data_IF_697284235078
#
_entry.id   IF_697284235078
#
_cell.length_a   1.000
_cell.length_b   1.000
_cell.length_c   1.000
_cell.angle_alpha   90.00
_cell.angle_beta   90.00
_cell.angle_gamma   90.00
#
_symmetry.space_group_name_H-M   'P 1'
#
loop_
_entity.id
_entity.type
_entity.pdbx_description
1 polymer ?
#
# COMPACT_ATOMS: atom_id res chain seq x y z
N UNK A 1 -21.35 18.83 -3.08
CA UNK A 1 -21.65 17.42 -3.00
C UNK A 1 -20.76 17.12 -2.08
N UNK A 2 -21.10 15.75 -1.34
CA UNK A 2 -19.84 15.03 -0.87
C UNK A 2 -19.03 14.09 -2.17
N UNK A 3 -17.55 14.65 -1.76
CA UNK A 3 -16.58 13.34 -2.82
C UNK A 3 -17.60 11.94 -2.66
N UNK A 4 -17.64 10.69 -3.50
CA UNK A 4 -17.69 9.82 -3.67
C UNK A 4 -16.89 8.93 -2.90
N UNK A 5 -17.26 7.92 -2.12
CA UNK A 5 -15.95 7.03 -1.66
C UNK A 5 -15.27 6.45 -2.28
N UNK A 6 -13.87 6.53 -1.96
CA UNK A 6 -12.59 5.93 -3.68
C UNK A 6 -12.53 4.54 -2.26
N UNK A 7 -12.88 3.59 -3.55
CA UNK A 7 -12.73 1.84 -3.35
C UNK A 7 -12.07 1.62 -3.96
N UNK A 8 -11.10 2.18 -4.46
CA UNK A 8 -10.07 1.69 -6.19
C UNK A 8 -8.60 1.95 -5.37
N UNK A 9 -7.87 1.35 -6.17
CA UNK A 9 -6.11 1.16 -5.51
C UNK A 9 -5.13 1.18 -6.80
N UNK A 10 -4.42 2.48 -6.37
CA UNK A 10 -3.17 2.61 -7.53
C UNK A 10 -2.26 1.78 -7.82
N UNK A 11 -1.94 1.08 -7.16
CA UNK A 11 -0.68 0.20 -7.05
C UNK A 11 -1.60 -1.35 -6.48
N UNK A 12 -0.37 -2.13 -6.90
CA UNK A 12 -0.72 -3.61 -5.74
C UNK A 12 0.71 -3.79 -5.56
N UNK A 13 1.33 -5.02 -4.91
CA UNK A 13 2.62 -5.91 -5.46
C UNK A 13 2.91 -6.29 -6.13
N UNK A 14 4.15 -6.45 -6.49
CA UNK A 14 4.66 -7.32 -7.68
C UNK A 14 5.69 -8.16 -6.65
N UNK A 15 5.68 -9.85 -6.53
CA UNK A 15 6.46 -9.99 -5.97
C UNK A 15 7.55 -10.82 -7.06
N UNK A 16 8.71 -10.97 -6.31
CA UNK A 16 9.87 -11.11 -7.53
C UNK A 16 9.50 -12.89 -7.38
N UNK A 17 9.08 -13.63 -6.29
CA UNK A 17 8.76 -15.28 -6.57
C UNK A 17 7.46 -15.55 -7.31
N UNK A 18 7.96 -16.08 -8.07
CA UNK A 18 6.73 -16.90 -8.94
C UNK A 18 6.17 -17.84 -8.57
N UNK A 19 4.70 -17.98 -8.11
CA UNK A 19 3.95 -18.01 -7.41
C UNK A 19 3.40 -19.65 -8.75
N UNK A 20 2.50 -20.92 -7.89
CA UNK A 20 2.28 -22.12 -9.39
C UNK A 20 1.42 -21.66 -10.01
N UNK A 21 0.56 -20.08 -9.54
CA UNK A 21 -0.04 -19.89 -10.38
C UNK A 21 0.31 -19.24 -11.61
N UNK A 22 1.52 -18.45 -11.75
CA UNK A 22 2.16 -17.42 -12.61
C UNK A 22 2.95 -18.42 -13.90
N UNK A 23 3.47 -19.26 -13.37
CA UNK A 23 3.67 -20.81 -13.72
C UNK A 23 3.12 -21.10 -14.93
N UNK A 24 1.63 -21.72 -14.25
CA UNK A 24 0.89 -22.61 -14.52
C UNK A 24 0.46 -21.44 -15.95
N UNK A 25 -0.03 -20.61 -15.98
CA UNK A 25 -0.39 -19.53 -16.89
C UNK A 25 0.66 -19.14 -18.33
N UNK A 26 1.95 -19.00 -17.67
CA UNK A 26 3.20 -18.78 -18.72
C UNK A 26 3.47 -19.78 -19.59
N UNK A 27 3.02 -21.39 -18.69
CA UNK A 27 3.58 -22.16 -19.45
C UNK A 27 2.43 -22.76 -20.62
N UNK A 28 0.84 -22.65 -20.52
CA UNK A 28 -0.38 -22.54 -21.21
C UNK A 28 0.02 -21.73 -22.18
N UNK A 29 0.11 -20.43 -21.90
CA UNK A 29 -0.24 -19.35 -22.69
C UNK A 29 0.81 -18.02 -23.17
N UNK A 30 1.98 -18.72 -22.46
CA UNK A 30 2.97 -17.76 -22.47
C UNK A 30 3.26 -16.20 -21.73
N UNK A 31 3.42 -15.51 -22.67
CA UNK A 31 3.52 -13.90 -22.41
C UNK A 31 1.68 -13.25 -22.65
N UNK A 32 0.95 -13.90 -23.00
CA UNK A 32 -0.37 -13.71 -23.31
C UNK A 32 -0.73 -14.09 -21.59
N UNK A 33 -0.35 -15.07 -21.25
CA UNK A 33 -1.00 -15.63 -19.21
C UNK A 33 -0.39 -15.01 -18.64
N UNK A 34 0.92 -14.24 -18.62
CA UNK A 34 0.94 -13.47 -17.48
C UNK A 34 0.91 -11.93 -17.58
N UNK A 35 0.89 -11.76 -18.70
CA UNK A 35 0.32 -9.95 -19.42
C UNK A 35 -1.33 -10.21 -19.12
N UNK A 36 -2.03 -11.06 -18.95
CA UNK A 36 -3.03 -10.91 -19.02
C UNK A 36 -3.34 -11.21 -17.12
N UNK A 37 -2.84 -11.83 -16.37
CA UNK A 37 -2.99 -11.98 -15.12
C UNK A 37 -2.63 -10.64 -13.97
N UNK A 38 -1.35 -9.71 -14.81
CA UNK A 38 -1.57 -8.41 -13.98
C UNK A 38 -2.39 -7.22 -14.44
N UNK A 39 -3.19 -7.92 -16.07
CA UNK A 39 -3.65 -6.48 -16.68
C UNK A 39 -4.94 -6.81 -15.93
N UNK A 40 -5.36 -8.27 -15.31
CA UNK A 40 -6.90 -8.57 -14.65
C UNK A 40 -6.73 -7.60 -12.84
N UNK A 41 -5.17 -8.02 -12.80
CA UNK A 41 -5.30 -7.06 -10.69
C UNK A 41 -5.16 -5.35 -11.07
N UNK A 42 -4.67 -4.94 -12.34
CA UNK A 42 -4.52 -3.71 -12.66
C UNK A 42 -6.19 -3.27 -12.73
N UNK A 43 -6.96 -4.33 -13.07
CA UNK A 43 -8.52 -3.97 -13.42
C UNK A 43 -9.12 -4.10 -12.33
N UNK A 44 -8.85 -4.30 -11.77
CA UNK A 44 -9.35 -4.92 -10.29
C UNK A 44 -9.18 -3.96 -9.24
N UNK A 45 -7.98 -3.77 -9.15
CA UNK A 45 -7.51 -2.22 -8.33
C UNK A 45 -8.05 -1.00 -9.00
N UNK A 46 -8.31 -0.96 -10.00
CA UNK A 46 -9.09 0.16 -10.99
C UNK A 46 -10.66 0.45 -10.68
N UNK A 47 -11.45 -0.78 -10.10
CA UNK A 47 -12.42 -0.75 -10.59
C UNK A 47 -13.27 -0.69 -8.93
N UNK A 48 -14.47 -0.19 -8.75
CA UNK A 48 -15.12 0.62 -7.19
C UNK A 48 -15.49 -0.90 -6.98
N UNK A 49 -15.35 -1.01 -5.71
CA UNK A 49 -15.35 -2.36 -5.20
C UNK A 49 -14.53 -3.55 -5.25
N UNK A 50 -13.65 -3.16 -6.22
CA UNK A 50 -12.59 -4.22 -6.63
C UNK A 50 -13.02 -5.61 -6.97
N UNK A 51 -13.80 -5.83 -7.64
CA UNK A 51 -14.59 -6.48 -8.62
C UNK A 51 -15.15 -6.35 -9.64
N UNK A 52 -15.23 -7.31 -10.52
CA UNK A 52 -14.65 -7.19 -11.82
C UNK A 52 -16.87 -8.14 -12.81
N UNK A 53 -17.20 -7.43 -13.34
CA UNK A 53 -18.49 -8.42 -13.60
C UNK A 53 -18.53 -8.36 -15.06
N UNK A 54 -18.63 -9.68 -15.53
CA UNK A 54 -17.96 -10.11 -17.11
C UNK A 54 -19.02 -10.49 -17.65
N UNK A 55 -20.57 -10.52 -16.98
CA UNK A 55 -21.82 -11.05 -17.71
C UNK A 55 -22.21 -9.44 -18.91
N UNK A 56 -21.69 -8.23 -18.02
CA UNK A 56 -21.73 -7.18 -18.78
C UNK A 56 -21.06 -7.12 -19.61
N UNK A 57 -21.40 -7.23 -20.98
CA UNK A 57 -20.91 -7.33 -22.61
C UNK A 57 -19.96 -6.12 -22.89
N UNK A 58 -19.94 -4.87 -22.00
CA UNK A 58 -19.18 -3.76 -22.42
C UNK A 58 -17.77 -3.69 -21.33
N UNK A 59 -18.03 -4.75 -20.54
CA UNK A 59 -16.83 -5.05 -19.61
C UNK A 59 -16.17 -6.10 -19.68
N UNK A 60 -17.16 -7.18 -20.80
CA UNK A 60 -16.47 -8.07 -20.96
C UNK A 60 -15.16 -7.70 -22.42
N UNK A 61 -15.76 -6.40 -23.32
CA UNK A 61 -14.91 -6.31 -24.08
C UNK A 61 -14.08 -5.38 -23.92
N UNK A 62 -14.12 -4.62 -23.32
CA UNK A 62 -12.94 -3.52 -22.39
C UNK A 62 -11.94 -4.74 -21.85
N UNK A 63 -12.43 -5.68 -20.73
CA UNK A 63 -11.50 -7.05 -20.22
C UNK A 63 -10.54 -7.43 -21.43
N UNK A 64 -11.26 -8.05 -23.04
CA UNK A 64 -10.32 -8.86 -24.21
C UNK A 64 -9.95 -7.69 -24.83
N UNK A 65 -9.98 -6.04 -24.83
CA UNK A 65 -9.53 -5.13 -25.41
C UNK A 65 -7.77 -5.18 -24.86
N UNK A 66 -8.49 -5.08 -22.91
CA UNK A 66 -6.81 -4.43 -22.56
C UNK A 66 -6.06 -5.37 -22.17
N UNK A 67 -6.74 -6.66 -22.25
CA UNK A 67 -5.26 -8.02 -22.30
C UNK A 67 -5.02 -8.53 -23.47
N UNK A 68 -5.56 -8.08 -25.10
CA UNK A 68 -5.33 -8.55 -26.06
C UNK A 68 -4.98 -10.18 -25.88
N UNK A 69 -6.60 -10.57 -25.38
CA UNK A 69 -6.35 -11.96 -25.80
C UNK A 69 -8.02 -12.15 -26.22
N UNK A 70 -8.12 -12.91 -27.63
CA UNK A 70 -9.83 -13.61 -27.72
C UNK A 70 -10.53 -14.19 -26.79
N UNK A 71 -11.66 -13.90 -26.68
CA UNK A 71 -13.45 -14.39 -25.47
C UNK A 71 -12.84 -15.90 -25.50
N UNK A 72 -12.20 -16.62 -26.18
CA UNK A 72 -12.40 -18.41 -26.06
C UNK A 72 -11.21 -18.48 -24.19
N UNK A 73 -9.70 -17.70 -24.91
CA UNK A 73 -8.56 -17.50 -24.41
C UNK A 73 -9.03 -16.88 -22.95
N UNK A 74 -9.51 -15.88 -22.71
CA UNK A 74 -9.90 -15.72 -21.48
C UNK A 74 -10.42 -15.80 -20.73
N UNK A 75 -11.35 -16.63 -21.03
CA UNK A 75 -12.35 -17.36 -20.33
C UNK A 75 -11.48 -18.79 -19.77
N UNK A 76 -11.08 -19.26 -20.59
CA UNK A 76 -10.12 -20.36 -20.29
C UNK A 76 -9.03 -20.05 -19.02
N UNK A 77 -8.62 -18.73 -19.05
CA UNK A 77 -7.18 -18.59 -18.29
C UNK A 77 -8.16 -18.33 -16.89
N UNK A 78 -9.34 -17.86 -17.22
CA UNK A 78 -10.15 -17.16 -15.92
C UNK A 78 -10.92 -19.00 -15.02
N UNK A 79 -11.03 -19.86 -16.07
CA UNK A 79 -11.51 -21.20 -15.32
C UNK A 79 -10.00 -21.49 -14.60
N UNK A 80 -8.85 -21.77 -14.99
CA UNK A 80 -7.77 -21.92 -14.46
C UNK A 80 -7.30 -21.56 -13.21
N UNK A 81 -7.72 -19.22 -13.28
CA UNK A 81 -7.34 -18.89 -12.00
C UNK A 81 -8.74 -19.36 -10.56
N UNK A 82 -9.75 -19.73 -11.24
CA UNK A 82 -11.19 -19.96 -10.59
C UNK A 82 -10.42 -21.74 -9.75
N UNK A 83 -10.24 -22.70 -10.34
CA UNK A 83 -9.49 -23.76 -10.29
C UNK A 83 -8.05 -23.82 -9.20
N UNK A 84 -7.35 -22.77 -9.70
CA UNK A 84 -6.27 -22.44 -8.44
C UNK A 84 -6.68 -21.11 -7.38
N UNK A 85 -8.12 -21.95 -7.41
CA UNK A 85 -8.38 -20.58 -6.10
C UNK A 85 -7.45 -19.33 -5.86
N UNK A 86 -7.33 -18.65 -7.07
CA UNK A 86 -6.78 -17.57 -7.07
C UNK A 86 -7.81 -16.62 -7.27
N UNK A 87 -9.06 -16.44 -7.76
CA UNK A 87 -10.14 -15.75 -7.93
C UNK A 87 -10.94 -16.49 -6.95
N UNK A 88 -12.29 -16.05 -6.80
CA UNK A 88 -13.38 -17.08 -6.09
C UNK A 88 -14.12 -17.71 -7.15
N UNK A 89 -14.26 -19.19 -6.92
CA UNK A 89 -14.66 -19.87 -7.73
C UNK A 89 -16.52 -20.13 -7.70
N UNK A 90 -16.93 -20.19 -6.58
CA UNK A 90 -17.70 -19.78 -6.52
C UNK A 90 -19.01 -18.56 -7.50
N UNK A 91 -18.01 -17.54 -7.58
CA UNK A 91 -18.75 -16.09 -7.94
C UNK A 91 -18.65 -16.40 -9.55
N UNK A 92 -17.39 -16.16 -9.61
CA UNK A 92 -16.56 -17.14 -11.12
C UNK A 92 -18.17 -18.22 -11.84
N UNK A 93 -18.00 -19.03 -11.41
CA UNK A 93 -19.10 -20.10 -12.04
C UNK A 93 -20.38 -19.54 -11.59
N UNK A 94 -20.90 -19.38 -11.16
CA UNK A 94 -22.30 -18.99 -10.39
C UNK A 94 -22.86 -17.45 -11.01
N UNK A 95 -21.61 -16.54 -11.37
CA UNK A 95 -22.43 -15.49 -12.12
C UNK A 95 -21.10 -14.96 -12.65
N UNK A 96 -20.28 -15.58 -13.04
CA UNK A 96 -19.19 -14.77 -13.87
C UNK A 96 -18.51 -13.51 -13.23
N UNK A 97 -18.43 -13.34 -11.88
CA UNK A 97 -17.94 -12.22 -11.46
C UNK A 97 -16.63 -12.48 -10.87
N UNK A 98 -15.53 -11.59 -11.30
CA UNK A 98 -14.12 -12.22 -11.02
C UNK A 98 -13.76 -11.40 -9.19
N UNK A 99 -13.65 -12.03 -8.55
CA UNK A 99 -13.32 -11.34 -7.61
C UNK A 99 -11.99 -12.29 -6.71
N UNK A 100 -11.16 -11.10 -6.47
CA UNK A 100 -9.75 -11.85 -6.02
C UNK A 100 -9.51 -11.37 -4.28
N UNK A 101 -9.61 -12.27 -3.53
CA UNK A 101 -9.19 -11.57 -1.82
C UNK A 101 -8.00 -11.69 -1.47
N UNK A 102 -6.98 -12.56 -2.48
CA UNK A 102 -5.40 -11.91 -2.42
C UNK A 102 -5.05 -10.54 -2.51
N UNK A 103 -5.64 -9.82 -3.73
CA UNK A 103 -5.41 -8.81 -3.95
C UNK A 103 -5.47 -7.58 -2.99
N UNK A 104 -6.95 -7.89 -2.15
CA UNK A 104 -7.52 -6.83 -0.72
C UNK A 104 -6.15 -7.30 -0.13
N UNK A 105 -5.97 -8.20 0.44
CA UNK A 105 -5.76 -8.72 1.47
C UNK A 105 -4.43 -7.84 1.21
N UNK A 106 -3.79 -7.74 0.16
CA UNK A 106 -2.34 -7.25 0.11
C UNK A 106 -2.53 -5.64 -0.35
N UNK A 107 -3.76 -5.16 -0.12
CA UNK A 107 -4.12 -3.54 -0.50
C UNK A 107 -4.29 -3.01 0.96
N UNK A 108 -4.66 -4.17 1.68
CA UNK A 108 -5.54 -3.78 3.07
C UNK A 108 -4.94 -2.24 3.79
N UNK A 109 -3.70 -2.42 3.60
CA UNK A 109 -2.94 -1.09 4.54
C UNK A 109 -3.44 -0.21 3.65
N UNK A 110 -3.75 0.33 2.23
CA UNK A 110 -4.09 1.65 1.83
C UNK A 110 -5.54 1.98 1.93
N UNK A 111 -6.21 1.04 2.67
CA UNK A 111 -7.39 1.52 3.38
C UNK A 111 -7.74 1.87 4.50
N UNK A 112 -6.49 0.99 5.03
CA UNK A 112 -6.23 1.99 6.82
C UNK A 112 -6.42 3.47 7.27
N UNK A 113 -6.14 4.17 6.24
CA UNK A 113 -6.35 5.78 6.64
C UNK A 113 -7.64 6.14 6.05
N UNK A 114 -8.49 5.35 5.30
CA UNK A 114 -9.84 5.81 4.80
C UNK A 114 -10.97 5.77 5.54
N UNK A 115 -11.55 6.96 5.36
CA UNK A 115 -12.95 6.84 5.52
C UNK A 115 -14.17 5.08 4.94
N UNK A 116 -13.86 5.52 3.98
CA UNK A 116 -14.51 4.05 2.88
C UNK A 116 -14.01 2.61 3.31
N UNK A 117 -15.32 1.97 3.52
CA UNK A 117 -14.84 0.46 4.17
C UNK A 117 -14.25 -0.33 3.10
N UNK A 118 -13.19 -1.24 3.53
CA UNK A 118 -12.73 -1.77 2.63
C UNK A 118 -13.32 -3.18 1.80
N UNK A 119 -13.00 -3.08 0.53
CA UNK A 119 -14.13 -3.55 -0.71
C UNK A 119 -14.29 -5.15 0.18
N UNK A 120 -15.81 -5.64 0.11
CA UNK A 120 -16.49 -6.66 0.60
C UNK A 120 -17.16 -7.14 -0.15
N UNK A 121 -16.62 -9.08 -0.53
CA UNK A 121 -17.00 -10.19 -1.18
C UNK A 121 -18.40 -9.64 -2.00
N UNK A 122 -19.09 -9.66 -2.91
CA UNK A 122 -20.05 -9.79 -3.11
C UNK A 122 -20.76 -10.93 -3.18
N UNK A 123 -22.10 -10.77 -2.60
CA UNK A 123 -23.05 -11.61 -2.47
C UNK A 123 -23.97 -12.05 -3.42
N UNK A 124 -24.02 -13.59 -3.61
CA UNK A 124 -25.15 -14.22 -4.53
C UNK A 124 -26.13 -14.10 -4.13
N UNK A 125 -26.98 -13.22 -4.72
CA UNK A 125 -28.25 -13.40 -4.47
C UNK A 125 -29.13 -14.70 -5.28
N UNK A 126 -29.38 -16.27 -4.40
CA UNK A 126 -29.75 -17.12 -4.99
C UNK A 126 -31.57 -16.75 -4.49
N UNK A 127 -32.56 -16.07 -5.52
CA UNK A 127 -33.78 -16.17 -5.17
C UNK A 127 -34.31 -18.12 -4.93
N UNK A 128 -35.14 -17.62 -3.45
CA UNK A 128 -36.06 -18.59 -2.99
C UNK A 128 -37.18 -18.16 -3.30
N UNK A 129 -38.54 -18.19 -3.61
CA UNK A 129 -39.28 -17.86 -4.34
C UNK A 129 -40.43 -17.06 -2.56
N UNK A 130 -41.27 -15.79 -3.18
CA UNK A 130 -42.18 -15.45 -1.98
C UNK A 130 -42.73 -15.82 -0.49
N UNK A 131 -42.50 -15.11 -0.07
CA UNK A 131 -43.58 -14.93 1.10
C UNK A 131 -43.80 -13.33 1.35
N UNK A 132 -45.12 -13.20 0.55
CA UNK A 132 -45.49 -11.71 0.84
C UNK A 132 -46.26 -11.45 2.06
N UNK A 133 -45.86 -10.59 2.34
CA UNK A 133 -46.63 -9.48 3.36
C UNK A 133 -46.72 -8.38 3.25
N UNK A 134 -47.08 -7.80 2.68
CA UNK A 134 -48.20 -6.32 3.23
C UNK A 134 -46.88 -5.09 3.21
N UNK A 135 -46.93 -4.06 1.82
CA UNK A 135 -47.60 -2.46 2.22
C UNK A 135 -47.78 -1.95 3.85
N UNK A 136 -46.96 -1.36 4.24
CA UNK A 136 -47.90 -0.38 4.99
C UNK A 136 -47.10 1.19 4.79
N UNK A 137 -47.71 1.70 4.21
CA UNK A 137 -47.44 3.73 3.90
C UNK A 137 -48.17 4.11 5.20
N UNK A 138 -47.53 4.61 5.20
CA UNK A 138 -47.71 6.18 6.25
C UNK A 138 -49.59 6.22 6.62
N UNK A 139 -49.31 6.81 7.67
CA UNK A 139 -50.61 7.62 8.15
C UNK A 139 -50.29 9.11 8.85
N UNK A 140 -51.07 10.04 7.85
CA UNK A 140 -50.90 11.30 7.69
C UNK A 140 -51.98 11.90 8.73
N UNK A 141 -51.47 13.35 9.41
CA UNK A 141 -53.03 14.28 9.95
C UNK A 141 -52.54 14.25 12.14
N UNK A 142 -51.90 14.94 11.62
CA UNK A 142 -52.34 16.45 12.93
C UNK A 142 -52.31 16.09 14.52
N UNK A 143 -51.53 16.54 15.37
CA UNK A 143 -51.91 18.31 15.79
C UNK A 143 -50.48 18.94 16.27
N UNK A 144 -50.38 19.88 15.67
CA UNK A 144 -50.17 21.37 15.92
C UNK A 144 -49.39 21.50 17.71
N UNK A 145 -48.86 22.72 17.03
CA UNK A 145 -47.78 23.75 17.99
C UNK A 145 -46.68 23.15 19.25
N UNK A 146 -45.67 23.83 19.36
CA UNK A 146 -45.22 25.44 18.72
C UNK A 146 -43.55 25.74 19.12
N UNK A 147 -42.88 25.94 18.12
CA UNK A 147 -41.57 27.12 18.14
C UNK A 147 -40.22 26.67 19.62
N UNK A 148 -39.20 26.46 19.49
CA UNK A 148 -38.10 27.81 19.58
C UNK A 148 -36.96 26.86 19.69
N UNK A 149 -35.92 27.64 19.04
CA UNK A 149 -34.43 27.65 18.59
C UNK A 149 -33.64 27.71 20.56
N UNK A 150 -32.75 27.18 20.53
CA UNK A 150 -31.93 26.98 21.46
C UNK A 150 -30.56 26.41 21.67
N UNK A 151 -29.78 26.68 21.77
CA UNK A 151 -28.16 26.35 22.10
C UNK A 151 -28.20 25.98 23.68
N UNK A 152 -26.95 25.08 23.39
CA UNK A 152 -26.18 24.37 24.38
C UNK A 152 -26.18 23.77 25.89
N UNK A 153 -25.17 22.82 25.82
CA UNK A 153 -25.06 22.54 27.08
C UNK A 153 -25.27 20.94 27.92
N UNK A 154 -24.23 19.67 27.50
CA UNK A 154 -23.73 19.01 28.67
C UNK A 154 -25.19 18.51 29.63
N UNK A 155 -25.32 17.47 29.55
CA UNK A 155 -24.96 16.60 31.37
C UNK A 155 -24.47 15.14 31.29
N UNK A 156 -22.95 15.07 30.79
CA UNK A 156 -22.73 13.34 31.49
C UNK A 156 -23.69 12.48 32.61
N UNK A 157 -23.44 11.54 32.71
CA UNK A 157 -22.90 10.53 32.84
C UNK A 157 -23.79 9.19 33.67
N UNK A 158 -22.64 7.93 33.48
CA UNK A 158 -22.35 7.19 34.00
C UNK A 158 -21.50 6.16 33.96
N UNK A 159 -20.08 6.32 34.47
CA UNK A 159 -19.02 5.41 34.19
C UNK A 159 -19.46 4.42 34.65
N UNK A 160 -18.72 3.10 34.47
CA UNK A 160 -17.83 2.08 35.26
C UNK A 160 -16.53 1.96 35.21
N UNK A 161 -15.61 2.28 35.95
CA UNK A 161 -14.40 2.19 36.11
C UNK A 161 -13.19 0.67 35.64
N UNK A 162 -12.16 2.17 35.06
CA UNK A 162 -11.00 1.70 35.66
C UNK A 162 -10.17 3.04 35.80
N UNK A 163 -9.35 2.58 36.81
CA UNK A 163 -8.51 3.70 37.60
C UNK A 163 -7.64 4.57 37.15
N UNK A 164 -7.39 5.63 37.03
CA UNK A 164 -6.28 6.69 37.31
C UNK A 164 -5.72 6.95 35.96
N UNK A 165 -6.07 8.46 35.19
CA UNK A 165 -5.10 9.46 35.14
C UNK A 165 -5.21 10.68 34.12
N UNK A 166 -6.82 11.30 34.28
CA UNK A 166 -7.37 12.14 33.46
C UNK A 166 -6.45 13.52 33.48
N UNK A 167 -5.52 13.81 34.36
CA UNK A 167 -5.26 14.87 34.61
C UNK A 167 -3.95 15.04 33.47
N UNK A 168 -3.01 13.49 33.36
CA UNK A 168 -1.24 13.80 32.45
C UNK A 168 -2.21 13.98 30.88
N UNK A 169 -2.93 13.21 30.60
CA UNK A 169 -3.64 13.52 29.12
C UNK A 169 -3.48 14.79 27.99
N UNK A 170 -3.71 16.01 28.93
CA UNK A 170 -3.78 17.05 28.71
C UNK A 170 -2.37 18.01 28.22
N UNK A 171 -1.06 17.15 29.59
CA UNK A 171 0.13 17.64 29.28
C UNK A 171 0.63 16.85 28.62
N UNK A 172 0.52 15.57 28.77
CA UNK A 172 1.57 14.98 27.76
C UNK A 172 1.44 16.03 25.97
N UNK A 173 -0.39 15.95 26.16
CA UNK A 173 0.06 16.36 24.53
C UNK A 173 0.30 18.16 24.12
N UNK A 174 0.26 19.16 25.42
CA UNK A 174 0.53 20.34 24.74
C UNK A 174 2.41 20.33 25.36
N UNK A 175 3.18 19.50 25.67
CA UNK A 175 3.93 19.30 25.87
C UNK A 175 4.61 18.45 24.61
N UNK A 176 3.85 17.69 23.83
CA UNK A 176 4.14 17.38 22.52
C UNK A 176 4.40 18.01 21.48
N UNK A 177 3.30 19.24 21.72
CA UNK A 177 3.01 20.01 20.94
C UNK A 177 4.63 20.72 21.35
N UNK A 178 5.02 21.49 21.56
CA UNK A 178 5.87 22.08 22.02
C UNK A 178 7.38 21.69 21.25
N UNK A 179 7.68 20.48 21.43
CA UNK A 179 8.67 19.53 21.10
C UNK A 179 8.21 19.27 19.57
N UNK A 180 6.89 19.51 19.21
CA UNK A 180 6.57 18.81 17.50
C UNK A 180 7.03 20.65 16.88
N UNK A 181 7.02 21.42 17.63
CA UNK A 181 7.37 22.66 16.64
C UNK A 181 8.53 22.95 16.36
N UNK A 182 9.84 22.29 17.23
CA UNK A 182 11.49 22.12 16.80
C UNK A 182 11.76 21.37 15.46
N UNK A 183 10.79 20.13 15.06
CA UNK A 183 11.00 19.58 14.45
C UNK A 183 11.09 20.09 12.68
N UNK A 184 11.84 19.38 11.91
CA UNK A 184 11.92 20.38 10.55
C UNK A 184 10.74 20.22 9.59
N UNK A 185 10.60 18.50 9.59
CA UNK A 185 9.81 18.23 8.62
C UNK A 185 8.29 17.71 9.36
N UNK A 186 7.16 18.60 9.67
CA UNK A 186 6.02 18.05 10.04
C UNK A 186 4.96 17.71 9.71
N UNK A 187 4.95 16.17 9.19
CA UNK A 187 4.51 15.80 8.77
C UNK A 187 3.85 14.47 9.52
N UNK A 188 2.78 14.47 9.10
CA UNK A 188 1.86 12.93 10.51
C UNK A 188 1.40 12.72 11.51
N UNK A 189 1.44 14.26 11.78
CA UNK A 189 0.97 14.17 13.76
C UNK A 189 0.35 13.85 14.21
N UNK A 190 -1.22 13.35 13.74
CA UNK A 190 -2.11 12.70 14.44
C UNK A 190 -1.73 11.10 14.27
N UNK A 191 -0.69 10.54 13.48
CA UNK A 191 -0.17 9.22 13.37
C UNK A 191 0.72 8.78 14.49
N UNK A 192 1.04 9.40 15.17
CA UNK A 192 2.32 9.77 16.51
C UNK A 192 1.24 8.98 17.41
N UNK A 193 1.72 7.70 18.01
CA UNK A 193 0.66 6.94 18.82
C UNK A 193 1.06 7.21 20.02
N UNK A 194 -0.36 7.33 21.11
CA UNK A 194 -0.44 7.79 22.37
C UNK A 194 0.89 6.83 23.22
N UNK A 195 1.08 6.21 23.09
CA UNK A 195 2.53 5.06 23.62
C UNK A 195 4.10 6.10 23.11
N UNK A 196 3.92 6.95 22.20
CA UNK A 196 4.94 7.07 21.82
C UNK A 196 5.04 8.86 22.16
N UNK A 197 4.16 9.53 22.55
CA UNK A 197 4.36 11.10 23.04
C UNK A 197 4.41 10.80 24.94
N UNK A 198 3.95 9.93 25.45
CA UNK A 198 4.10 9.62 27.07
C UNK A 198 5.54 8.94 26.95
N UNK A 199 6.28 8.40 25.87
CA UNK A 199 7.49 7.95 26.42
C UNK A 199 8.32 9.60 26.09
N UNK A 200 7.85 10.09 25.27
CA UNK A 200 8.83 11.52 24.80
C UNK A 200 8.74 12.11 25.94
N UNK A 201 7.02 12.75 27.05
CA UNK A 201 7.07 13.28 27.87
C UNK A 201 7.83 12.77 29.15
N UNK A 202 8.34 11.39 28.92
CA UNK A 202 8.60 10.72 30.30
C UNK A 202 10.19 11.21 29.91
N UNK A 203 10.89 11.39 28.90
CA UNK A 203 11.38 11.88 28.35
C UNK A 203 12.75 13.14 29.15
N UNK A 204 11.92 13.91 28.91
CA UNK A 204 11.98 15.37 29.11
C UNK A 204 12.12 16.27 27.88
N UNK A 205 12.16 17.25 27.91
CA UNK A 205 12.56 18.01 26.39
C UNK A 205 13.58 18.22 26.31
N UNK A 206 14.52 18.20 27.15
CA UNK A 206 16.01 18.46 26.95
C UNK A 206 16.71 17.44 26.40
N UNK A 207 16.41 16.39 26.61
CA UNK A 207 16.87 15.06 25.62
C UNK A 207 16.16 14.95 24.40
N UNK A 208 14.52 15.15 24.37
CA UNK A 208 14.67 14.98 23.16
C UNK A 208 15.19 16.24 21.85
N UNK A 209 14.71 17.21 22.42
CA UNK A 209 15.62 18.64 21.46
C UNK A 209 17.21 18.29 21.26
N UNK A 210 17.35 17.49 22.40
CA UNK A 210 19.15 17.39 22.07
C UNK A 210 19.14 16.46 20.81
N UNK A 211 18.26 15.02 20.82
CA UNK A 211 17.87 13.99 19.95
C UNK A 211 17.64 14.69 18.32
N UNK A 212 16.49 15.77 18.28
CA UNK A 212 16.15 16.66 17.22
C UNK A 212 17.76 17.25 16.76
N UNK A 213 18.13 17.74 17.49
CA UNK A 213 19.64 18.55 17.55
C UNK A 213 20.56 18.08 16.38
N UNK A 214 20.82 16.49 17.12
CA UNK A 214 21.43 15.35 16.55
C UNK A 214 21.06 14.81 15.59
N UNK A 215 19.75 14.82 14.92
CA UNK A 215 19.63 14.85 13.71
C UNK A 215 19.34 15.24 13.06
N UNK A 216 19.07 16.96 13.27
CA UNK A 216 19.54 18.25 12.21
C UNK A 216 21.09 18.23 11.91
N UNK A 217 21.73 18.15 12.79
CA UNK A 217 23.39 17.70 12.41
C UNK A 217 23.89 16.92 11.40
N UNK A 218 22.97 15.86 11.54
CA UNK A 218 23.24 14.27 10.35
C UNK A 218 22.83 15.09 8.91
N UNK A 219 21.77 15.32 9.26
CA UNK A 219 20.95 15.98 7.75
C UNK A 219 21.92 17.01 7.26
N UNK A 220 22.73 18.03 8.11
CA UNK A 220 23.61 18.70 7.58
C UNK A 220 24.70 18.08 7.01
N UNK A 221 25.04 17.14 7.17
CA UNK A 221 26.54 16.42 6.45
C UNK A 221 26.38 16.16 5.02
N UNK A 222 24.69 16.09 5.24
CA UNK A 222 24.83 15.54 3.06
C UNK A 222 23.09 15.76 2.89
N UNK A 223 23.87 17.18 1.91
CA UNK A 223 23.41 18.07 1.47
C UNK A 223 21.84 17.47 0.56
N UNK A 224 21.89 16.25 -0.04
CA UNK A 224 20.56 15.31 -1.00
C UNK A 224 20.03 15.11 0.04
N UNK A 225 20.22 14.65 1.90
CA UNK A 225 19.16 14.04 2.71
C UNK A 225 18.12 15.18 2.90
N UNK A 226 17.17 14.64 2.83
CA UNK A 226 15.65 14.98 2.90
C UNK A 226 15.22 14.47 4.57
N UNK A 227 14.79 15.52 5.28
CA UNK A 227 14.32 15.24 6.73
C UNK A 227 12.82 14.35 6.60
N UNK A 228 13.20 13.53 7.45
CA UNK A 228 11.74 12.63 7.69
C UNK A 228 10.93 13.01 8.15
N UNK A 229 9.93 12.06 7.99
CA UNK A 229 8.16 12.89 8.52
C UNK A 229 8.37 12.63 10.01
N UNK A 230 7.74 13.91 10.72
CA UNK A 230 7.93 13.75 12.05
C UNK A 230 7.25 12.82 12.64
N UNK A 231 6.43 12.39 12.12
CA UNK A 231 5.83 10.60 12.57
C UNK A 231 6.74 9.81 12.90
N UNK A 232 7.58 9.49 11.84
CA UNK A 232 8.50 8.36 11.58
C UNK A 232 9.90 8.78 12.59
N UNK A 233 10.00 9.97 12.80
CA UNK A 233 11.22 10.66 14.17
C UNK A 233 10.64 10.06 15.18
N UNK A 234 9.17 10.60 15.62
CA UNK A 234 8.71 10.83 17.40
C UNK A 234 7.71 9.22 17.79
N UNK A 235 7.74 8.57 16.62
CA UNK A 235 7.03 7.21 16.62
C UNK A 235 8.46 6.23 17.07
N UNK A 236 9.77 6.10 17.32
CA UNK A 236 10.87 6.01 17.61
C UNK A 236 11.91 5.71 17.43
N UNK A 237 12.05 6.51 15.94
CA UNK A 237 13.06 6.63 15.55
C UNK A 237 14.35 7.97 16.61
N UNK A 238 13.92 8.72 17.10
CA UNK A 238 14.38 9.22 18.18
C UNK A 238 14.93 8.84 19.11
N UNK A 239 14.77 7.74 19.87
CA UNK A 239 15.62 6.53 20.54
C UNK A 239 17.42 6.46 20.12
N UNK A 240 17.31 6.28 18.73
CA UNK A 240 19.01 6.59 18.03
C UNK A 240 20.00 7.34 18.20
N UNK A 241 19.12 8.51 18.82
CA UNK A 241 19.68 10.10 18.73
C UNK A 241 20.18 10.27 20.52
N UNK A 242 18.99 9.04 21.46
CA UNK A 242 19.56 9.76 22.90
C UNK A 242 20.84 8.94 23.12
N UNK A 243 21.48 7.63 22.73
CA UNK A 243 22.20 6.82 22.89
C UNK A 243 23.81 8.16 22.68
N UNK A 244 23.72 9.17 22.36
CA UNK A 244 25.02 9.87 21.76
C UNK A 244 25.55 10.75 22.82
N UNK A 245 24.73 11.01 23.89
CA UNK A 245 24.92 11.74 25.13
C UNK A 245 25.82 10.57 26.31
N UNK A 246 25.92 9.29 26.29
CA UNK A 246 26.38 8.85 27.27
C UNK A 246 27.92 8.59 27.01
N UNK A 247 28.26 8.77 25.83
CA UNK A 247 29.45 8.64 25.31
C UNK A 247 30.59 9.82 24.74
N UNK A 248 30.25 10.38 25.55
CA UNK A 248 31.23 12.28 25.83
C UNK A 248 32.31 11.50 26.76
N UNK A 249 32.60 10.24 26.50
CA UNK A 249 34.20 9.88 27.09
C UNK A 249 35.28 9.00 25.95
N UNK A 250 36.03 9.48 25.42
CA UNK A 250 37.13 8.89 24.54
C UNK A 250 36.96 8.57 23.19
N UNK A 251 37.93 8.87 22.33
CA UNK A 251 37.65 8.20 20.84
C UNK A 251 38.47 7.13 20.41
N UNK A 252 38.08 6.32 19.70
CA UNK A 252 38.94 5.47 18.84
C UNK A 252 38.13 5.38 17.48
N UNK A 253 39.46 5.43 16.47
CA UNK A 253 39.48 5.39 15.27
C UNK A 253 38.80 3.80 14.96
N UNK A 254 37.77 3.78 13.94
CA UNK A 254 38.30 2.50 12.92
C UNK A 254 37.90 2.78 11.76
N UNK A 255 38.97 2.69 11.06
CA UNK A 255 39.34 2.64 9.41
C UNK A 255 38.50 2.08 8.41
N UNK A 256 38.36 3.43 8.09
CA UNK A 256 37.58 3.04 6.45
C UNK A 256 38.32 2.23 5.34
N UNK A 257 38.16 1.34 5.71
CA UNK A 257 38.55 0.53 4.34
C UNK A 257 38.84 1.43 2.90
N UNK A 258 38.98 1.86 2.43
CA UNK A 258 39.22 2.68 0.67
C UNK A 258 39.22 1.13 -0.01
N UNK A 259 38.42 0.61 -0.52
CA UNK A 259 38.41 -0.14 -1.93
C UNK A 259 39.86 0.53 -2.79
N UNK A 260 40.63 0.13 -3.27
CA UNK A 260 41.69 0.66 -4.07
C UNK A 260 41.02 -0.61 -5.43
N UNK A 261 40.75 0.39 -6.26
CA UNK A 261 40.50 0.30 -7.89
C UNK A 261 41.56 -0.38 -8.48
N UNK A 262 42.26 -1.55 -7.90
CA UNK A 262 43.90 -1.97 -9.04
C UNK A 262 43.76 -3.39 -8.70
N UNK A 263 42.76 -4.29 -8.89
CA UNK A 263 42.92 -5.47 -9.91
C UNK A 263 42.39 -5.55 -10.89
N UNK A 264 43.27 -5.99 -12.28
CA UNK A 264 43.38 -5.63 -13.52
C UNK A 264 42.10 -6.81 -13.60
N UNK A 265 41.03 -6.54 -14.41
CA UNK A 265 40.04 -6.72 -15.15
C UNK A 265 40.40 -7.72 -16.05
N UNK A 266 40.39 -9.27 -15.81
CA UNK A 266 41.22 -10.17 -16.83
C UNK A 266 39.97 -9.67 -18.18
N UNK A 267 39.08 -9.15 -18.59
CA UNK A 267 37.95 -9.10 -19.01
C UNK A 267 37.91 -7.88 -20.31
N UNK A 268 38.77 -6.59 -19.94
CA UNK A 268 39.49 -5.66 -20.17
C UNK A 268 40.10 -6.00 -21.46
N UNK A 269 40.80 -6.64 -22.00
CA UNK A 269 41.37 -6.76 -23.01
C UNK A 269 40.41 -7.52 -24.17
N UNK A 270 39.40 -6.74 -25.10
CA UNK A 270 38.78 -6.82 -25.97
C UNK A 270 39.57 -8.34 -27.25
N UNK A 271 40.96 -8.16 -27.47
CA UNK A 271 41.78 -9.21 -28.02
C UNK A 271 41.86 -10.70 -27.16
N UNK A 272 42.13 -10.44 -26.29
CA UNK A 272 41.72 -11.78 -25.17
C UNK A 272 40.49 -12.66 -25.02
N UNK A 273 39.26 -11.63 -25.11
CA UNK A 273 38.10 -11.86 -25.33
C UNK A 273 37.92 -12.54 -26.94
N UNK A 274 37.80 -11.78 -27.78
CA UNK A 274 38.01 -12.18 -29.22
C UNK A 274 38.47 -13.46 -29.30
N UNK A 275 39.53 -13.64 -29.03
CA UNK A 275 40.17 -15.11 -28.89
C UNK A 275 39.47 -16.21 -28.56
N UNK A 276 39.50 -15.57 -26.55
CA UNK A 276 38.03 -17.03 -25.97
C UNK A 276 37.23 -17.19 -27.29
N UNK A 277 36.36 -16.05 -27.82
CA UNK A 277 34.90 -16.39 -28.46
C UNK A 277 35.23 -17.30 -29.64
N UNK A 278 36.63 -17.59 -30.54
CA UNK A 278 36.90 -17.68 -31.40
C UNK A 278 37.25 -19.81 -30.94
N UNK A 279 37.44 -19.72 -30.09
CA UNK A 279 37.86 -21.04 -29.81
C UNK A 279 36.82 -21.60 -28.87
N UNK A 280 35.56 -21.26 -28.45
CA UNK A 280 34.50 -21.71 -27.91
C UNK A 280 33.67 -21.84 -29.25
N UNK A 281 33.79 -21.57 -30.84
CA UNK A 281 33.20 -21.50 -31.88
C UNK A 281 32.07 -20.46 -31.78
N UNK A 282 31.83 -19.67 -31.24
CA UNK A 282 31.04 -18.78 -31.19
C UNK A 282 30.36 -17.75 -32.53
N UNK A 283 30.33 -18.22 -33.32
CA UNK A 283 29.89 -17.10 -34.83
C UNK A 283 29.61 -15.85 -34.71
N UNK A 284 30.37 -15.15 -35.03
CA UNK A 284 30.37 -13.37 -34.94
C UNK A 284 29.34 -13.14 -35.30
N UNK A 285 27.77 -12.47 -34.82
CA UNK A 285 26.80 -11.81 -34.96
C UNK A 285 26.96 -10.63 -35.65
N UNK A 286 27.13 -10.28 -36.91
CA UNK A 286 27.37 -9.45 -37.67
C UNK A 286 26.37 -8.47 -37.90
N UNK A 287 25.73 -7.40 -37.20
CA UNK A 287 25.41 -6.33 -37.00
C UNK A 287 24.55 -5.53 -37.94
N UNK A 288 25.00 -5.48 -39.09
CA UNK A 288 24.82 -4.27 -40.33
C UNK A 288 23.42 -5.01 -41.04
N UNK A 289 22.63 -6.04 -40.44
CA UNK A 289 21.64 -5.99 -41.28
C UNK A 289 20.42 -6.16 -40.84
N UNK A 290 20.10 -5.27 -39.51
CA UNK A 290 19.13 -4.64 -39.03
C UNK A 290 18.98 -3.05 -39.16
N UNK A 291 18.53 -2.67 -40.67
CA UNK A 291 18.06 -1.40 -40.89
C UNK A 291 16.89 -1.79 -41.61
N UNK A 292 16.12 -2.27 -41.74
CA UNK A 292 14.81 -2.17 -42.58
C UNK A 292 13.55 -2.89 -41.70
N UNK A 293 12.35 -1.84 -40.94
CA UNK A 293 11.54 -1.84 -40.47
C UNK A 293 10.90 -0.62 -39.88
N UNK A 294 10.91 0.52 -40.74
CA UNK A 294 9.68 1.99 -40.58
C UNK A 294 8.46 0.66 -41.46
N UNK A 295 7.58 1.06 -40.60
CA UNK A 295 5.87 0.69 -41.92
C UNK A 295 5.11 0.38 -40.51
#
# INVERSE_FOLDING_TARGET
MARPKKQTVEYFPHYTTSGKTLFILESNYGNNGYAFWFKLLELLGGTNGMYYDCNNVPDLEFLLAKTHVNKETAYNILNILADLETIDKELWYKSKIIWCQNLINNVTDAFKRRISEIPKKPLLHTETPMKESKCIQKPSASDISTDKNGESKVKESKVNNKKNNVHSANATDAFFETVWKLYPNKKGKTAVSKKSKDAIYKLGIEKITAAIESYKKELAKETWKQPMNGSTFFNGRFTDYLSIESEKASPTAAENKTYNSDDENPYANPELMEQMAREAGIPKINFDDYDDYEG
#
